data_IF_583172102713
#
_entry.id   IF_583172102713
#
_cell.length_a   1.000
_cell.length_b   1.000
_cell.length_c   1.000
_cell.angle_alpha   90.00
_cell.angle_beta   90.00
_cell.angle_gamma   90.00
#
_symmetry.space_group_name_H-M   'P 1'
#
loop_
_entity.id
_entity.type
_entity.pdbx_description
1 polymer ?
#
# COMPACT_ATOMS: atom_id res chain seq x y z
N UNK A 1 -9.56 -12.89 23.60
CA UNK A 1 -10.14 -11.32 22.85
C UNK A 1 -10.14 -12.30 21.42
N UNK A 2 -11.27 -11.94 20.56
CA UNK A 2 -11.93 -12.50 18.92
C UNK A 2 -10.30 -12.15 18.03
N UNK A 3 -9.70 -13.34 17.67
CA UNK A 3 -8.58 -13.30 16.99
C UNK A 3 -9.66 -12.45 15.84
N UNK A 4 -9.22 -11.17 15.24
CA UNK A 4 -9.81 -10.34 14.06
C UNK A 4 -9.27 -11.23 12.98
N UNK A 5 -9.57 -11.02 11.54
CA UNK A 5 -9.17 -11.16 10.40
C UNK A 5 -8.99 -9.89 9.94
N UNK A 6 -8.02 -9.60 9.40
CA UNK A 6 -8.04 -8.21 8.67
C UNK A 6 -6.66 -8.12 7.83
N UNK A 7 -6.76 -6.82 6.71
CA UNK A 7 -5.74 -7.39 5.79
C UNK A 7 -4.51 -5.59 6.32
N UNK A 8 -3.51 -5.83 6.80
CA UNK A 8 -2.80 -4.73 6.43
C UNK A 8 -2.86 -4.17 5.66
N UNK A 9 -2.64 -2.86 4.78
CA UNK A 9 -2.05 -2.18 3.65
C UNK A 9 -1.05 -1.49 3.97
N UNK A 10 -0.40 -1.40 2.87
CA UNK A 10 0.81 -0.02 2.79
C UNK A 10 0.40 0.62 1.39
N UNK A 11 0.90 1.82 1.60
CA UNK A 11 0.81 2.60 0.61
C UNK A 11 1.98 3.27 0.09
N UNK A 12 2.42 3.33 -1.40
CA UNK A 12 3.45 4.33 -1.67
C UNK A 12 2.78 5.30 -2.62
N UNK A 13 3.08 6.67 -2.47
CA UNK A 13 2.42 7.83 -3.21
C UNK A 13 3.49 8.96 -3.23
N UNK A 14 3.13 9.55 -4.99
CA UNK A 14 4.06 10.62 -5.08
C UNK A 14 3.81 11.67 -3.72
N UNK A 15 3.11 11.71 -2.73
CA UNK A 15 3.04 13.17 -1.73
C UNK A 15 2.15 12.64 -0.62
N UNK A 16 1.83 13.48 -0.22
CA UNK A 16 1.46 13.02 1.61
C UNK A 16 0.04 13.74 1.79
N UNK A 17 -1.10 14.30 0.40
CA UNK A 17 -2.23 14.81 0.20
C UNK A 17 -3.36 13.68 -0.44
N UNK A 18 -3.85 13.04 0.30
CA UNK A 18 -4.76 12.23 -0.46
C UNK A 18 -5.83 12.88 -1.57
N UNK A 19 -6.44 13.97 -1.66
CA UNK A 19 -6.75 14.89 -2.81
C UNK A 19 -5.87 15.08 -3.67
N UNK A 20 -4.65 15.12 -3.74
CA UNK A 20 -4.25 15.40 -5.02
C UNK A 20 -2.81 14.71 -5.77
N UNK A 21 -2.44 13.72 -4.64
CA UNK A 21 -1.50 12.68 -4.90
C UNK A 21 -1.96 11.32 -5.27
N UNK A 22 -1.31 10.79 -6.48
CA UNK A 22 -1.21 9.48 -6.74
C UNK A 22 -0.25 8.08 -5.92
N UNK A 23 -1.58 6.79 -6.25
CA UNK A 23 -0.57 5.91 -5.81
C UNK A 23 -0.19 5.59 -6.57
N UNK A 24 1.18 4.77 -5.98
CA UNK A 24 2.43 4.44 -6.92
C UNK A 24 2.85 2.74 -6.56
N UNK A 25 2.13 2.37 -5.56
CA UNK A 25 2.38 0.69 -5.19
C UNK A 25 1.21 0.98 -4.08
N UNK A 26 0.61 -0.59 -4.36
CA UNK A 26 -0.33 -1.16 -3.15
C UNK A 26 0.57 -2.36 -2.71
N UNK A 27 0.71 -2.81 -1.41
CA UNK A 27 1.39 -3.81 -0.07
C UNK A 27 0.13 -4.63 0.35
N UNK A 28 -0.22 -5.41 0.26
CA UNK A 28 -1.30 -5.65 1.51
C UNK A 28 -0.77 -7.53 1.62
N UNK A 29 -1.18 -7.31 3.39
CA UNK A 29 -1.11 -8.48 3.80
C UNK A 29 -2.24 -8.91 4.81
N UNK A 30 -3.22 -9.94 4.26
CA UNK A 30 -4.31 -10.98 4.80
C UNK A 30 -3.45 -11.04 5.99
N UNK A 31 -4.16 -11.29 7.47
CA UNK A 31 -4.12 -11.75 8.51
C UNK A 31 -5.57 -12.80 8.80
N UNK A 32 -5.45 -13.58 9.31
CA UNK A 32 -6.15 -14.71 10.08
C UNK A 32 -5.69 -15.72 11.17
N UNK A 33 -6.59 -15.32 12.34
CA UNK A 33 -6.24 -15.96 13.40
C UNK A 33 -4.86 -15.18 13.81
N UNK A 34 -4.74 -14.36 14.28
CA UNK A 34 -2.93 -13.83 14.20
C UNK A 34 -2.11 -14.43 13.50
N UNK A 35 -1.97 -15.34 12.07
CA UNK A 35 -1.29 -15.48 11.28
C UNK A 35 -1.35 -15.13 9.56
N UNK A 36 -0.06 -14.51 9.41
CA UNK A 36 -0.05 -14.29 7.68
C UNK A 36 -0.44 -15.79 7.12
N UNK A 37 -1.63 -15.14 5.95
CA UNK A 37 -2.29 -16.20 5.36
C UNK A 37 -2.08 -15.66 3.73
N UNK A 38 -2.07 -14.84 3.18
CA UNK A 38 -1.73 -14.34 1.98
C UNK A 38 -1.06 -12.84 1.94
N UNK A 39 0.33 -12.89 0.60
CA UNK A 39 0.42 -11.54 0.82
C UNK A 39 0.39 -11.25 -0.56
N UNK A 40 0.25 -9.83 -1.21
CA UNK A 40 0.00 -9.16 -2.78
C UNK A 40 0.61 -7.78 -2.94
N UNK A 41 1.26 -7.38 -3.65
CA UNK A 41 1.93 -6.38 -3.91
C UNK A 41 1.73 -6.04 -5.17
N UNK A 42 1.64 -4.93 -5.90
CA UNK A 42 1.20 -3.95 -7.02
C UNK A 42 1.50 -2.68 -7.27
N UNK A 43 2.71 -2.77 -8.30
CA UNK A 43 3.09 -1.55 -8.98
C UNK A 43 1.70 -0.49 -9.53
N UNK A 44 1.76 -0.24 -9.84
CA UNK A 44 0.89 0.82 -10.18
C UNK A 44 1.25 2.30 -11.09
N UNK A 45 0.83 2.61 -12.12
CA UNK A 45 1.00 3.60 -13.32
C UNK A 45 0.75 5.25 -12.25
N UNK A 46 1.11 5.85 -11.92
CA UNK A 46 0.40 7.14 -11.28
C UNK A 46 -0.53 7.83 -12.52
N UNK A 47 -0.23 7.70 -13.89
CA UNK A 47 0.07 8.75 -15.18
C UNK A 47 0.15 10.43 -14.94
N UNK A 48 1.36 10.32 -13.66
CA UNK A 48 1.57 11.70 -13.49
C UNK A 48 2.93 11.41 -13.10
N UNK A 49 3.72 12.53 -13.42
CA UNK A 49 5.57 12.60 -12.53
C UNK A 49 5.36 12.47 -11.67
N UNK A 50 6.25 11.55 -10.83
CA UNK A 50 6.77 10.89 -9.93
C UNK A 50 8.01 12.41 -9.36
N UNK A 51 7.71 13.16 -8.47
CA UNK A 51 8.58 13.84 -7.53
C UNK A 51 10.14 13.51 -7.70
N UNK A 52 11.20 13.94 -8.05
CA UNK A 52 12.38 13.52 -7.35
C UNK A 52 12.75 13.12 -6.03
N UNK A 53 12.03 13.79 -5.54
CA UNK A 53 12.22 13.27 -3.41
C UNK A 53 11.36 12.32 -3.33
N UNK A 54 10.72 11.42 -4.03
CA UNK A 54 10.04 10.08 -3.90
C UNK A 54 11.51 9.11 -4.20
N UNK A 55 11.79 8.38 -3.18
CA UNK A 55 12.85 7.23 -2.92
C UNK A 55 12.36 6.04 -2.85
N UNK A 56 12.27 4.67 -3.24
CA UNK A 56 12.45 3.83 -2.78
C UNK A 56 11.43 2.59 -3.09
N UNK A 57 11.02 3.09 -4.44
CA UNK A 57 9.31 2.47 -5.26
C UNK A 57 10.29 1.12 -6.42
#
# INVERSE_FOLDING_TARGET
MMEKNYVAVDLETTGLSAKKDHIIEIGAIQVKNGQIVGKWNKLIDPRVEIPERIEGI
#
